data_IF_444438602537
#
_entry.id   IF_444438602537
#
_cell.length_a   1.000
_cell.length_b   1.000
_cell.length_c   1.000
_cell.angle_alpha   90.00
_cell.angle_beta   90.00
_cell.angle_gamma   90.00
#
_symmetry.space_group_name_H-M   'P 1'
#
loop_
_entity.id
_entity.type
_entity.pdbx_description
1 polymer ?
#
# COMPACT_ATOMS: atom_id res chain seq x y z
N UNK A 1 -41.02 32.47 81.26
CA UNK A 1 -39.24 31.91 80.25
C UNK A 1 -38.99 30.55 80.68
N UNK A 2 -38.92 30.02 79.32
CA UNK A 2 -38.53 28.47 79.25
C UNK A 2 -37.73 28.03 80.48
N UNK A 3 -38.06 26.73 80.55
CA UNK A 3 -37.09 25.76 81.67
C UNK A 3 -35.94 25.27 81.09
N UNK A 4 -35.42 24.90 82.44
CA UNK A 4 -34.32 24.22 82.98
C UNK A 4 -33.14 23.59 81.76
N UNK A 5 -32.15 23.40 82.70
CA UNK A 5 -30.16 22.64 82.72
C UNK A 5 -30.64 20.92 82.90
N UNK A 6 -30.07 20.32 82.02
CA UNK A 6 -28.97 19.21 82.39
C UNK A 6 -28.40 18.55 81.02
N UNK A 7 -27.25 18.62 81.23
CA UNK A 7 -26.83 16.69 81.09
C UNK A 7 -25.28 16.67 81.03
N UNK A 8 -24.46 16.06 81.67
CA UNK A 8 -22.90 15.59 81.67
C UNK A 8 -23.33 13.98 81.51
N UNK A 9 -22.33 13.49 80.26
CA UNK A 9 -21.70 12.06 80.29
C UNK A 9 -20.18 12.36 79.61
N UNK A 10 -19.09 11.97 79.92
CA UNK A 10 -18.60 11.09 80.59
C UNK A 10 -17.71 10.09 79.34
N UNK A 11 -16.47 10.09 79.06
CA UNK A 11 -15.78 9.00 78.40
C UNK A 11 -16.35 7.57 78.68
N UNK A 12 -16.10 6.58 77.79
CA UNK A 12 -16.03 4.99 77.42
C UNK A 12 -15.14 5.23 76.54
N UNK A 13 -13.90 4.54 76.80
CA UNK A 13 -12.82 3.95 75.79
C UNK A 13 -13.10 2.39 75.64
N UNK A 14 -13.57 1.96 74.52
CA UNK A 14 -13.44 0.57 73.72
C UNK A 14 -12.24 0.21 73.18
N UNK A 15 -11.59 -1.21 73.55
CA UNK A 15 -10.31 -1.39 72.95
C UNK A 15 -11.01 -2.47 71.81
N UNK A 16 -10.13 -2.30 70.45
CA UNK A 16 -10.68 -3.75 69.93
C UNK A 16 -9.29 -4.50 69.65
N UNK A 17 -9.17 -5.63 69.83
CA UNK A 17 -7.80 -6.60 70.46
C UNK A 17 -7.98 -7.44 68.48
N UNK A 18 -6.53 -7.80 68.49
CA UNK A 18 -6.31 -8.24 67.12
C UNK A 18 -7.10 -9.61 66.48
N UNK A 19 -7.62 -9.77 65.18
CA UNK A 19 -7.46 -10.61 64.58
C UNK A 19 -6.46 -10.64 63.66
N UNK A 20 -5.77 -11.98 63.82
CA UNK A 20 -5.20 -12.99 62.66
C UNK A 20 -4.95 -12.86 61.38
N UNK A 21 -4.19 -12.12 60.53
CA UNK A 21 -4.74 -12.59 59.07
C UNK A 21 -3.84 -13.94 58.94
N UNK A 22 -4.75 -15.17 58.07
CA UNK A 22 -4.26 -15.82 58.27
C UNK A 22 -3.40 -15.84 56.72
N UNK A 23 -2.08 -16.66 57.04
CA UNK A 23 -1.17 -16.35 55.44
C UNK A 23 -1.71 -17.20 54.40
N UNK A 24 -2.49 -16.66 53.42
CA UNK A 24 -2.03 -17.72 51.86
C UNK A 24 -1.73 -16.58 51.06
N UNK A 25 -0.06 -16.43 51.09
CA UNK A 25 0.33 -16.10 50.18
C UNK A 25 0.36 -17.34 49.26
N UNK A 26 -0.76 -17.22 48.12
CA UNK A 26 -0.16 -17.93 47.12
C UNK A 26 0.87 -17.52 45.85
N UNK A 27 1.75 -18.01 46.26
CA UNK A 27 2.96 -18.21 45.01
C UNK A 27 2.48 -17.95 43.53
N UNK A 28 2.76 -16.29 42.84
CA UNK A 28 1.98 -16.71 41.89
C UNK A 28 3.86 -17.19 40.93
N UNK A 29 4.14 -18.31 40.72
CA UNK A 29 5.30 -18.93 40.56
C UNK A 29 4.94 -18.70 38.65
N UNK A 30 5.78 -18.19 37.53
CA UNK A 30 5.67 -18.50 36.06
C UNK A 30 4.81 -19.20 35.48
N UNK A 31 3.87 -18.56 34.60
CA UNK A 31 3.50 -18.90 33.38
C UNK A 31 3.87 -17.20 32.43
N UNK A 32 5.44 -17.61 31.93
CA UNK A 32 5.88 -17.16 30.32
C UNK A 32 4.73 -17.53 29.56
N UNK A 33 3.09 -17.21 29.82
CA UNK A 33 2.15 -17.69 28.60
C UNK A 33 3.13 -16.78 27.05
N UNK A 34 3.56 -17.82 26.31
CA UNK A 34 4.01 -18.05 25.17
C UNK A 34 2.72 -17.02 24.59
N UNK A 35 2.63 -15.88 24.17
CA UNK A 35 1.48 -15.21 23.76
C UNK A 35 1.70 -15.84 22.15
N UNK A 36 0.73 -16.93 21.72
CA UNK A 36 0.45 -17.83 20.83
C UNK A 36 0.67 -16.14 19.31
N UNK A 37 1.45 -16.13 18.62
CA UNK A 37 1.19 -15.31 17.62
C UNK A 37 0.06 -15.22 16.69
N UNK A 38 -1.05 -14.75 16.77
CA UNK A 38 -2.27 -14.82 16.47
C UNK A 38 -2.12 -14.80 14.84
N UNK A 39 -3.11 -15.32 13.76
CA UNK A 39 -2.70 -15.34 12.57
C UNK A 39 -3.60 -14.24 12.17
N UNK A 40 -3.27 -13.42 11.41
CA UNK A 40 -4.59 -12.64 10.38
C UNK A 40 -5.02 -13.14 9.48
N UNK A 41 -6.51 -12.75 9.14
CA UNK A 41 -7.70 -13.01 7.93
C UNK A 41 -7.27 -11.83 6.90
N UNK A 42 -6.80 -12.45 5.30
CA UNK A 42 -6.48 -11.52 4.17
C UNK A 42 -7.68 -11.07 3.92
N UNK A 43 -9.27 -11.68 4.34
CA UNK A 43 -10.65 -11.20 3.89
C UNK A 43 -10.69 -11.08 2.74
N UNK A 44 -9.97 -12.15 1.66
CA UNK A 44 -10.21 -11.73 -0.33
C UNK A 44 -11.79 -12.55 -0.55
N UNK A 45 -12.50 -11.70 -1.41
CA UNK A 45 -13.34 -12.11 -1.78
C UNK A 45 -13.49 -12.59 -2.42
N UNK A 46 -14.36 -13.76 -2.59
CA UNK A 46 -14.84 -14.79 -4.10
C UNK A 46 -14.37 -14.56 -5.05
N UNK A 47 -14.55 -12.97 -5.46
CA UNK A 47 -14.85 -12.54 -6.90
C UNK A 47 -13.57 -11.76 -7.20
N UNK A 48 -12.24 -11.95 -6.54
CA UNK A 48 -10.96 -11.64 -6.68
C UNK A 48 -10.30 -12.91 -7.17
N UNK A 49 -9.39 -12.63 -8.17
CA UNK A 49 -8.54 -13.93 -8.18
C UNK A 49 -7.84 -14.65 -7.08
N UNK A 50 -6.92 -16.11 -7.34
CA UNK A 50 -6.21 -16.44 -6.24
C UNK A 50 -4.89 -15.45 -6.42
N UNK A 51 -4.16 -15.05 -5.22
CA UNK A 51 -3.42 -14.39 -4.94
C UNK A 51 -1.88 -14.99 -5.49
N UNK A 52 -1.09 -14.47 -6.66
CA UNK A 52 0.05 -14.69 -7.04
C UNK A 52 0.97 -15.23 -6.21
N UNK A 53 1.10 -14.26 -4.67
CA UNK A 53 2.23 -14.29 -3.62
C UNK A 53 1.60 -15.84 -3.12
N UNK A 54 2.57 -16.44 -2.91
CA UNK A 54 2.48 -18.11 -1.76
C UNK A 54 2.27 -17.58 -0.30
N UNK A 55 1.10 -16.74 0.02
CA UNK A 55 1.05 -16.49 1.27
C UNK A 55 0.91 -17.46 2.59
N UNK A 56 0.90 -18.74 2.42
CA UNK A 56 1.26 -19.73 3.31
C UNK A 56 3.26 -19.79 3.80
N UNK A 57 3.92 -19.51 3.04
CA UNK A 57 5.30 -19.43 3.26
C UNK A 57 5.54 -17.95 4.10
N UNK A 58 4.58 -17.08 4.16
CA UNK A 58 4.30 -15.77 4.94
C UNK A 58 3.53 -15.15 5.27
N UNK A 59 2.64 -16.49 6.38
CA UNK A 59 0.87 -16.33 6.62
C UNK A 59 1.14 -15.04 7.53
N UNK A 60 0.80 -13.92 7.34
CA UNK A 60 0.49 -12.53 8.32
C UNK A 60 -0.06 -13.33 9.95
N UNK A 61 0.93 -12.95 10.57
CA UNK A 61 0.82 -12.91 12.18
C UNK A 61 0.37 -11.18 12.70
N UNK A 62 -0.40 -11.57 13.70
CA UNK A 62 -0.86 -9.84 14.58
C UNK A 62 0.82 -9.03 14.95
N UNK A 63 1.70 -9.76 15.45
CA UNK A 63 2.80 -9.46 16.09
C UNK A 63 3.85 -9.32 14.30
N UNK A 64 3.83 -9.95 13.22
CA UNK A 64 4.96 -10.00 12.32
C UNK A 64 4.05 -8.65 11.53
N UNK A 65 2.76 -8.45 11.16
CA UNK A 65 2.06 -7.24 10.94
C UNK A 65 2.48 -6.23 11.59
N UNK A 66 2.94 -5.97 13.14
CA UNK A 66 2.91 -5.05 13.56
C UNK A 66 4.37 -4.25 13.55
N UNK A 67 5.34 -5.57 13.77
CA UNK A 67 6.60 -5.34 13.26
C UNK A 67 6.46 -4.78 11.79
N UNK A 68 6.52 -5.49 10.83
CA UNK A 68 5.85 -4.87 9.44
C UNK A 68 5.43 -3.48 9.22
N UNK A 69 4.15 -3.26 10.19
CA UNK A 69 3.87 -1.36 9.94
C UNK A 69 5.22 -0.76 10.93
N UNK A 70 5.77 -0.77 11.57
CA UNK A 70 6.60 -0.42 12.42
C UNK A 70 7.49 0.12 11.39
N UNK A 71 8.42 -1.03 10.76
CA UNK A 71 9.04 -0.54 10.01
C UNK A 71 8.97 0.20 8.38
N UNK A 72 8.04 -0.02 8.38
CA UNK A 72 6.62 0.60 7.11
C UNK A 72 7.05 2.42 7.16
N UNK A 73 7.23 2.37 8.66
CA UNK A 73 7.11 3.82 8.90
C UNK A 73 8.57 4.88 9.42
N UNK A 74 8.99 3.63 10.07
CA UNK A 74 10.81 4.01 10.32
C UNK A 74 11.40 4.93 9.38
N UNK A 75 12.06 5.75 9.66
CA UNK A 75 12.57 6.53 9.17
C UNK A 75 14.25 6.23 9.00
N UNK A 76 14.53 5.38 10.05
CA UNK A 76 15.98 4.46 10.26
C UNK A 76 16.17 3.92 9.52
N UNK A 77 15.38 2.97 8.54
CA UNK A 77 15.95 2.37 7.15
C UNK A 77 16.57 3.54 6.26
N UNK A 78 16.29 4.50 6.26
CA UNK A 78 17.63 5.56 5.41
C UNK A 78 18.78 5.77 6.14
N UNK A 79 19.74 6.31 5.53
CA UNK A 79 20.92 6.41 5.92
C UNK A 79 20.72 7.81 6.64
N UNK A 80 19.40 8.57 6.29
CA UNK A 80 19.21 10.14 7.05
C UNK A 80 18.33 9.73 8.44
N UNK A 81 18.29 9.22 8.69
CA UNK A 81 17.22 8.20 9.54
C UNK A 81 15.79 9.14 9.63
N UNK A 82 15.46 10.03 7.97
CA UNK A 82 14.07 10.78 8.35
C UNK A 82 13.37 9.95 7.03
N UNK A 83 13.44 9.10 5.74
CA UNK A 83 12.85 8.62 5.12
C UNK A 83 12.52 7.38 5.06
N UNK A 84 11.19 7.10 5.84
CA UNK A 84 10.36 5.47 5.32
C UNK A 84 9.66 5.34 4.01
N UNK A 85 9.10 4.04 3.96
CA UNK A 85 8.64 3.86 2.95
C UNK A 85 7.14 4.52 3.08
N UNK A 86 6.73 4.93 4.02
CA UNK A 86 5.25 5.55 4.68
C UNK A 86 5.52 7.40 4.08
N UNK A 87 7.03 7.91 4.42
CA UNK A 87 7.42 9.05 3.72
C UNK A 87 6.43 9.34 1.83
N UNK A 88 7.03 8.35 1.45
CA UNK A 88 6.70 8.12 -0.19
C UNK A 88 5.33 7.37 -0.50
N UNK A 89 4.87 6.42 0.19
CA UNK A 89 3.57 5.67 0.13
C UNK A 89 2.87 6.06 1.55
N UNK A 90 2.05 7.62 0.97
CA UNK A 90 0.92 7.74 1.59
C UNK A 90 -0.56 7.25 1.97
N UNK A 91 -0.63 6.89 2.63
CA UNK A 91 -1.99 5.96 2.83
C UNK A 91 -3.10 6.79 2.25
N UNK A 92 -3.94 8.18 2.51
CA UNK A 92 -4.62 8.75 2.52
C UNK A 92 -4.74 8.70 0.74
N UNK A 93 -3.65 8.67 0.20
CA UNK A 93 -3.43 8.48 -1.29
C UNK A 93 -3.55 7.07 -1.95
N UNK A 94 -3.75 6.53 -1.66
CA UNK A 94 -3.37 4.62 -1.88
C UNK A 94 -1.80 4.12 -1.82
N UNK A 95 -1.45 4.83 -1.04
CA UNK A 95 0.29 4.56 -0.69
C UNK A 95 0.87 5.33 -1.90
N UNK A 96 0.69 6.38 -2.33
CA UNK A 96 1.36 6.54 -3.63
C UNK A 96 2.33 8.19 -2.61
N UNK A 97 3.11 8.98 -3.47
CA UNK A 97 3.50 10.05 -2.95
C UNK A 97 2.81 11.08 -3.62
N UNK A 98 2.02 11.36 -3.01
CA UNK A 98 0.76 12.43 -3.66
C UNK A 98 1.31 13.58 -3.77
N UNK A 99 1.00 14.52 -5.12
CA UNK A 99 0.70 15.53 -5.59
C UNK A 99 2.52 15.61 -6.19
N UNK A 100 3.08 14.97 -6.11
CA UNK A 100 4.49 14.41 -6.70
C UNK A 100 4.88 14.33 -7.92
N UNK A 101 5.42 14.83 -8.65
CA UNK A 101 5.78 14.02 -10.18
C UNK A 101 6.71 13.08 -9.85
N UNK A 102 7.64 12.94 -8.98
CA UNK A 102 8.52 11.75 -8.87
C UNK A 102 8.83 12.21 -7.08
N UNK A 103 8.94 11.21 -6.72
CA UNK A 103 9.35 11.44 -5.35
C UNK A 103 10.60 11.96 -4.76
N UNK A 104 10.77 12.23 -3.87
CA UNK A 104 12.12 12.91 -3.18
C UNK A 104 12.45 12.11 -1.93
N UNK A 105 14.13 10.86 -1.87
CA UNK A 105 14.63 10.81 -0.82
C UNK A 105 15.48 11.37 -0.13
N UNK A 106 16.80 11.13 0.43
CA UNK A 106 17.50 11.74 1.64
C UNK A 106 18.08 12.86 0.30
N UNK A 107 18.31 13.85 1.39
CA UNK A 107 19.14 15.02 0.99
C UNK A 107 17.96 15.39 -0.12
N UNK A 108 16.84 15.63 -0.67
CA UNK A 108 15.90 15.98 -1.69
C UNK A 108 16.92 15.35 -2.95
N UNK A 109 17.03 14.47 -2.97
CA UNK A 109 17.09 13.94 -4.26
C UNK A 109 16.05 13.44 -5.53
N UNK A 110 16.14 13.42 -5.86
CA UNK A 110 14.82 12.81 -7.31
C UNK A 110 14.74 11.87 -7.92
N UNK A 111 13.91 11.04 -7.53
CA UNK A 111 13.58 9.67 -8.32
C UNK A 111 13.21 10.02 -9.81
N UNK A 112 13.51 9.14 -10.59
CA UNK A 112 13.19 8.82 -12.29
C UNK A 112 11.79 8.67 -12.22
N UNK A 113 10.84 8.27 -11.34
CA UNK A 113 9.27 7.93 -11.32
C UNK A 113 8.83 8.18 -10.67
N UNK A 114 7.26 8.36 -10.66
CA UNK A 114 5.93 8.43 -9.89
C UNK A 114 5.97 7.40 -9.13
N UNK A 115 5.82 7.55 -7.68
CA UNK A 115 5.53 6.16 -6.88
C UNK A 115 4.30 5.72 -6.92
N UNK A 116 4.28 4.12 -7.52
CA UNK A 116 3.36 3.74 -7.55
C UNK A 116 2.24 3.79 -6.24
N UNK A 117 1.01 3.02 -6.56
CA UNK A 117 0.11 2.63 -5.47
C UNK A 117 0.41 1.23 -4.69
N UNK A 118 -0.08 0.85 -3.24
CA UNK A 118 0.32 -0.44 -2.90
C UNK A 118 -0.86 -1.36 -2.90
N UNK A 119 -1.81 -0.58 -3.08
CA UNK A 119 -3.19 -1.91 -3.14
C UNK A 119 -2.99 -3.08 -3.70
N UNK A 120 -3.47 -4.24 -3.12
CA UNK A 120 -3.65 -5.42 -3.88
C UNK A 120 -2.01 -6.06 -4.44
N UNK A 121 -1.08 -5.82 -3.94
CA UNK A 121 0.31 -6.44 -4.57
C UNK A 121 0.18 -7.79 -4.21
N UNK A 122 -0.60 -8.29 -3.37
CA UNK A 122 -0.33 -10.26 -3.46
C UNK A 122 -1.02 -10.96 -4.33
N UNK A 123 -1.71 -10.26 -5.47
CA UNK A 123 -2.13 -10.93 -6.81
C UNK A 123 -1.42 -10.27 -8.05
N UNK A 124 -0.08 -9.71 -8.09
CA UNK A 124 0.43 -9.00 -8.93
C UNK A 124 2.03 -10.15 -9.46
N UNK A 125 2.48 -10.40 -10.27
CA UNK A 125 3.45 -10.92 -10.79
C UNK A 125 4.20 -10.49 -10.61
N UNK A 126 5.18 -9.39 -11.15
CA UNK A 126 5.98 -8.32 -11.15
C UNK A 126 5.58 -6.56 -10.71
N UNK A 127 6.75 -5.86 -9.80
CA UNK A 127 6.51 -4.81 -9.33
C UNK A 127 7.10 -3.81 -9.96
N UNK A 128 7.52 -2.40 -9.57
CA UNK A 128 7.84 -1.38 -10.33
C UNK A 128 7.15 -1.12 -12.00
N UNK A 129 7.21 -0.25 -12.55
CA UNK A 129 6.62 0.14 -13.69
C UNK A 129 7.49 -0.35 -14.87
N UNK A 130 8.97 -0.99 -14.65
CA UNK A 130 9.34 -1.62 -15.73
C UNK A 130 9.57 -3.12 -15.23
N UNK A 131 8.70 -3.76 -14.32
CA UNK A 131 8.80 -4.73 -13.89
C UNK A 131 9.98 -5.46 -13.10
N UNK A 132 10.63 -4.92 -12.40
CA UNK A 132 12.12 -4.68 -12.56
C UNK A 132 12.20 -6.06 -11.25
N UNK A 133 11.06 -6.10 -10.38
CA UNK A 133 11.06 -7.27 -9.21
C UNK A 133 10.02 -8.07 -9.61
N UNK A 134 10.33 -9.47 -9.58
CA UNK A 134 9.77 -10.27 -9.75
C UNK A 134 9.04 -11.41 -8.54
N UNK A 135 9.16 -10.41 -7.06
CA UNK A 135 8.94 -11.25 -5.82
C UNK A 135 8.60 -10.16 -4.79
N UNK A 136 7.12 -10.17 -4.10
CA UNK A 136 6.95 -8.93 -3.09
C UNK A 136 7.82 -8.87 -2.24
N UNK A 137 8.55 -9.98 -1.23
CA UNK A 137 9.73 -10.13 -0.24
C UNK A 137 10.85 -9.08 -1.12
N UNK A 138 11.45 -8.90 -2.36
CA UNK A 138 12.19 -8.81 -2.63
C UNK A 138 12.32 -6.70 -3.18
N UNK A 139 10.68 -6.60 -2.94
CA UNK A 139 10.74 -5.60 -3.48
C UNK A 139 11.40 -4.11 -2.70
N UNK A 140 11.23 -4.55 -1.04
CA UNK A 140 11.81 -3.20 -0.11
C UNK A 140 13.35 -3.27 -0.24
N UNK A 141 14.03 -4.13 -0.89
CA UNK A 141 15.39 -3.60 -1.39
C UNK A 141 15.87 -2.90 -2.11
N UNK A 142 15.18 -2.53 -3.29
CA UNK A 142 15.29 -1.28 -4.49
C UNK A 142 14.81 -0.25 -3.49
N UNK A 143 13.57 0.49 -2.62
CA UNK A 143 13.71 1.53 -1.91
C UNK A 143 15.37 1.52 -1.15
N UNK A 144 15.33 0.79 0.11
CA UNK A 144 16.40 0.53 1.06
C UNK A 144 17.73 1.21 -0.09
N UNK A 145 18.32 0.01 -1.13
CA UNK A 145 19.57 0.60 -1.60
C UNK A 145 19.54 1.64 -2.64
N UNK A 146 18.67 2.12 -3.33
CA UNK A 146 18.18 3.38 -4.19
C UNK A 146 19.25 4.32 -3.58
N UNK A 147 19.85 5.20 -3.66
CA UNK A 147 20.74 6.16 -3.70
C UNK A 147 20.09 7.89 -3.63
N UNK A 148 18.87 7.78 -4.27
CA UNK A 148 17.69 8.80 -4.40
C UNK A 148 16.51 8.37 -3.77
N UNK A 149 16.53 7.46 -3.29
CA UNK A 149 15.44 7.03 -2.29
C UNK A 149 16.21 6.76 -0.81
N UNK A 150 16.11 6.18 -0.33
CA UNK A 150 16.71 5.41 1.46
C UNK A 150 18.19 5.65 1.37
N UNK A 151 18.76 5.09 0.45
CA UNK A 151 20.22 5.41 0.14
C UNK A 151 21.04 4.71 1.53
N UNK A 152 20.65 3.14 1.89
CA UNK A 152 21.05 2.81 2.67
C UNK A 152 21.62 1.09 2.35
N UNK A 153 22.35 0.89 3.07
CA UNK A 153 22.87 -0.84 2.82
C UNK A 153 22.02 -1.83 3.78
N UNK A 154 20.98 -2.81 3.25
CA UNK A 154 20.70 -4.00 4.14
C UNK A 154 21.22 -4.39 5.30
N UNK A 155 22.73 -4.78 5.35
CA UNK A 155 23.69 -4.97 6.36
C UNK A 155 23.20 -3.73 7.26
N UNK A 156 23.66 -2.87 7.32
CA UNK A 156 23.58 -1.30 8.37
C UNK A 156 22.12 -1.31 8.45
N UNK A 157 21.56 -1.26 8.05
CA UNK A 157 19.45 -1.39 8.33
C UNK A 157 19.65 -2.52 9.96
N UNK A 158 20.00 -3.63 9.08
CA UNK A 158 20.22 -5.28 10.48
C UNK A 158 21.07 -4.99 11.44
N UNK A 159 21.72 -3.82 11.25
CA UNK A 159 22.73 -3.49 12.62
C UNK A 159 22.30 -2.69 13.48
N UNK A 160 21.18 -1.56 12.76
CA UNK A 160 20.27 -0.62 13.66
C UNK A 160 19.42 -1.14 14.34
N UNK A 161 18.71 -1.72 13.54
CA UNK A 161 17.67 -3.17 14.33
C UNK A 161 18.39 -3.61 15.28
N UNK A 162 19.11 -4.60 15.16
CA UNK A 162 20.03 -5.17 16.25
C UNK A 162 20.15 -5.09 17.19
N UNK A 163 20.94 -3.57 17.32
CA UNK A 163 21.32 -2.63 18.15
C UNK A 163 20.05 -1.23 18.87
N UNK A 164 18.72 -1.98 18.67
CA UNK A 164 17.53 -1.28 19.40
C UNK A 164 16.46 -2.61 20.12
N UNK A 165 16.76 -2.35 21.43
CA UNK A 165 15.57 -3.06 22.33
C UNK A 165 14.41 -3.54 21.91
N UNK A 166 13.43 -2.93 21.53
CA UNK A 166 12.56 -2.96 21.16
C UNK A 166 12.42 -3.22 19.69
N UNK A 167 12.93 -3.34 19.01
CA UNK A 167 13.28 -4.14 17.96
C UNK A 167 13.30 -5.45 18.11
N UNK A 168 14.69 -5.86 19.16
CA UNK A 168 14.79 -7.35 19.10
C UNK A 168 13.76 -8.00 20.14
N UNK A 169 12.68 -7.30 20.91
CA UNK A 169 11.48 -7.77 21.38
C UNK A 169 10.24 -8.43 20.36
N UNK A 170 10.34 -7.35 19.33
CA UNK A 170 9.02 -7.13 18.44
C UNK A 170 9.68 -8.48 17.51
N UNK A 171 11.02 -8.89 17.13
CA UNK A 171 11.39 -9.72 16.18
C UNK A 171 11.51 -11.32 16.59
N UNK A 172 11.44 -11.31 17.80
CA UNK A 172 11.36 -12.32 18.67
C UNK A 172 9.85 -12.83 18.76
N UNK A 173 9.08 -11.96 19.16
CA UNK A 173 7.84 -12.30 19.32
C UNK A 173 7.34 -12.51 18.21
N UNK A 174 7.80 -11.86 16.73
CA UNK A 174 6.95 -11.85 15.40
C UNK A 174 7.55 -13.01 14.82
N UNK A 175 9.02 -13.99 15.07
CA UNK A 175 9.30 -14.94 14.46
C UNK A 175 10.09 -16.09 15.40
N UNK A 176 9.70 -17.13 15.45
CA UNK A 176 10.09 -18.36 16.14
C UNK A 176 11.51 -18.79 16.30
N UNK A 177 12.65 -18.18 15.14
CA UNK A 177 14.29 -18.66 15.27
C UNK A 177 14.53 -17.12 15.56
N UNK A 178 14.13 -16.60 16.68
CA UNK A 178 14.36 -14.73 17.15
C UNK A 178 15.27 -14.17 16.31
N UNK A 179 15.71 -14.08 14.92
CA UNK A 179 16.58 -13.50 14.27
C UNK A 179 16.04 -12.20 13.61
N UNK A 180 16.82 -11.21 13.86
CA UNK A 180 16.95 -9.99 12.83
C UNK A 180 17.86 -10.34 12.05
N UNK A 181 17.50 -10.91 10.68
CA UNK A 181 18.33 -10.89 9.69
C UNK A 181 17.46 -10.68 8.32
N UNK A 182 18.01 -11.06 7.33
CA UNK A 182 17.47 -10.22 6.11
C UNK A 182 15.83 -10.74 5.58
N UNK A 183 15.67 -12.26 5.78
CA UNK A 183 14.24 -12.85 5.34
C UNK A 183 13.40 -12.33 6.43
N UNK A 184 13.52 -12.33 7.93
CA UNK A 184 12.80 -11.68 8.41
C UNK A 184 12.59 -9.92 8.61
N UNK A 185 13.29 -9.62 8.51
CA UNK A 185 13.11 -8.18 8.38
C UNK A 185 12.23 -7.89 7.01
N UNK A 186 12.14 -8.96 5.42
CA UNK A 186 11.37 -8.54 4.58
C UNK A 186 10.28 -9.16 4.45
N UNK A 187 9.97 -9.95 5.44
CA UNK A 187 8.67 -10.81 5.88
C UNK A 187 8.17 -10.01 6.78
N UNK A 188 8.50 -9.25 7.60
CA UNK A 188 7.78 -8.70 8.08
C UNK A 188 6.98 -7.31 7.62
N UNK A 189 7.73 -6.79 6.87
CA UNK A 189 7.14 -5.78 5.76
C UNK A 189 6.42 -6.03 5.07
N UNK A 190 6.71 -7.01 3.98
CA UNK A 190 5.51 -8.20 3.05
C UNK A 190 3.96 -8.51 4.46
N UNK A 191 4.15 -8.78 5.34
CA UNK A 191 3.02 -9.26 6.27
C UNK A 191 2.25 -7.58 6.34
N UNK A 192 3.04 -6.66 6.32
CA UNK A 192 2.28 -5.31 6.41
C UNK A 192 1.63 -5.10 4.88
N UNK A 193 2.34 -5.33 4.11
CA UNK A 193 1.90 -5.29 2.47
C UNK A 193 0.89 -6.02 2.23
N UNK A 194 0.44 -7.19 2.68
CA UNK A 194 -0.15 -7.98 2.30
C UNK A 194 -1.46 -7.61 2.39
N UNK A 195 -1.38 -7.32 3.64
CA UNK A 195 -2.59 -7.10 4.39
C UNK A 195 -3.83 -5.13 3.77
N UNK A 196 -2.89 -5.25 2.86
CA UNK A 196 -3.38 -3.75 1.81
C UNK A 196 -4.42 -4.18 0.84
N UNK A 197 -5.47 -4.99 1.11
CA UNK A 197 -6.29 -5.40 -0.24
C UNK A 197 -7.34 -4.48 -0.19
N UNK A 198 -7.72 -4.13 -1.08
CA UNK A 198 -9.16 -2.64 -1.58
C UNK A 198 -9.78 -3.57 -2.30
N UNK A 199 -11.00 -3.90 -1.70
CA UNK A 199 -12.35 -4.49 -1.77
C UNK A 199 -13.33 -4.26 -1.59
N UNK A 200 -13.71 -2.93 -1.37
CA UNK A 200 -14.55 -2.48 -1.02
C UNK A 200 -15.21 -1.10 -1.34
N UNK A 201 -14.62 -0.60 -2.72
CA UNK A 201 -15.53 0.62 -3.43
C UNK A 201 -17.04 0.48 -3.63
N UNK A 202 -17.29 1.22 -4.37
CA UNK A 202 -18.59 1.05 -4.77
C UNK A 202 -18.88 0.43 -5.90
N UNK A 203 -17.92 -0.10 -7.05
CA UNK A 203 -17.86 -0.79 -7.62
C UNK A 203 -17.62 -2.00 -7.22
N UNK A 204 -17.10 -2.49 -6.67
CA UNK A 204 -16.35 -3.70 -5.61
C UNK A 204 -18.63 -4.03 -5.18
N UNK A 205 -18.73 -3.51 -4.29
CA UNK A 205 -20.27 -3.55 -3.75
C UNK A 205 -21.07 -3.67 -5.06
N UNK A 206 -21.26 -3.12 -6.21
CA UNK A 206 -22.14 -3.14 -7.23
C UNK A 206 -21.93 -4.77 -7.83
N UNK A 207 -20.66 -5.24 -7.93
CA UNK A 207 -20.00 -6.39 -8.77
C UNK A 207 -20.76 -7.41 -7.70
N UNK A 208 -20.95 -7.67 -6.25
CA UNK A 208 -21.45 -8.30 -5.54
C UNK A 208 -23.19 -8.31 -5.51
N UNK A 209 -23.38 -7.14 -5.77
CA UNK A 209 -25.10 -6.98 -5.11
C UNK A 209 -25.32 -6.57 -4.00
N UNK A 210 -23.99 -5.97 -3.36
CA UNK A 210 -24.37 -5.52 -1.68
C UNK A 210 -24.94 -3.95 -1.88
N UNK A 211 -26.09 -3.93 -2.00
CA UNK A 211 -27.24 -2.71 -2.01
C UNK A 211 -26.56 -1.69 -2.53
N UNK A 212 -25.38 -1.37 -3.27
CA UNK A 212 -25.26 -0.54 -4.67
C UNK A 212 -25.44 -0.35 -5.75
N UNK A 213 -25.68 0.47 -6.29
CA UNK A 213 -25.96 0.67 -8.21
C UNK A 213 -25.25 1.96 -8.57
N UNK A 214 -24.79 1.70 -9.56
CA UNK A 214 -24.20 2.52 -10.56
C UNK A 214 -25.45 3.56 -10.91
N UNK A 215 -25.06 4.79 -10.97
CA UNK A 215 -25.54 5.91 -11.45
C UNK A 215 -25.84 6.08 -13.04
N UNK A 216 -26.45 6.61 -13.94
CA UNK A 216 -26.84 6.79 -14.78
C UNK A 216 -25.49 6.59 -15.93
N UNK A 217 -24.59 8.27 -15.77
CA UNK A 217 -23.38 8.16 -16.35
C UNK A 217 -22.05 7.23 -15.72
N UNK A 218 -22.53 6.80 -14.96
CA UNK A 218 -21.10 5.32 -14.22
C UNK A 218 -21.55 4.38 -15.21
N UNK A 219 -22.88 4.16 -15.30
CA UNK A 219 -23.09 3.08 -15.96
C UNK A 219 -22.57 3.31 -17.67
N UNK A 220 -23.45 4.34 -18.00
CA UNK A 220 -22.56 5.09 -19.54
C UNK A 220 -20.39 4.76 -19.37
N UNK A 221 -20.45 5.11 -18.23
CA UNK A 221 -18.84 5.44 -18.22
C UNK A 221 -18.83 3.59 -18.34
N UNK A 222 -18.79 2.66 -17.59
CA UNK A 222 -18.74 1.40 -17.67
C UNK A 222 -18.66 1.02 -19.54
N UNK A 223 -19.83 0.96 -19.85
CA UNK A 223 -19.78 0.80 -21.17
C UNK A 223 -18.66 1.29 -22.17
N UNK A 224 -18.29 2.45 -21.55
CA UNK A 224 -17.03 3.54 -22.76
C UNK A 224 -16.35 2.33 -22.38
N UNK A 225 -15.63 2.31 -21.02
CA UNK A 225 -14.18 1.73 -20.55
C UNK A 225 -14.48 -0.23 -21.15
N UNK A 226 -15.30 -0.26 -21.10
CA UNK A 226 -15.42 -1.84 -21.03
C UNK A 226 -15.23 -2.35 -23.24
N UNK A 227 -15.35 -0.85 -23.77
CA UNK A 227 -15.48 -1.15 -24.93
C UNK A 227 -13.99 -0.57 -24.81
N UNK A 228 -13.52 0.48 -24.77
CA UNK A 228 -12.29 1.24 -25.57
C UNK A 228 -11.14 0.82 -24.43
N UNK A 229 -11.26 0.23 -22.96
CA UNK A 229 -10.10 0.74 -22.10
C UNK A 229 -9.75 -0.84 -21.44
N UNK A 230 -10.75 -1.57 -21.10
CA UNK A 230 -10.94 -3.38 -21.09
C UNK A 230 -9.93 -4.12 -21.72
N UNK A 231 -9.51 -3.87 -22.61
CA UNK A 231 -8.48 -5.09 -23.37
C UNK A 231 -7.02 -4.65 -22.76
N UNK A 232 -6.94 -3.87 -21.96
CA UNK A 232 -6.00 -3.85 -21.48
C UNK A 232 -5.96 -3.85 -19.28
N UNK A 233 -7.32 -2.94 -19.10
CA UNK A 233 -7.41 -2.91 -17.89
C UNK A 233 -8.28 -3.53 -17.63
N UNK A 234 -8.21 -5.39 -17.51
CA UNK A 234 -8.98 -6.28 -17.38
C UNK A 234 -9.59 -6.62 -16.18
N UNK A 235 -10.96 -7.56 -15.73
CA UNK A 235 -11.17 -8.01 -14.74
C UNK A 235 -11.01 -7.20 -13.39
N UNK A 236 -11.17 -8.02 -12.65
CA UNK A 236 -11.59 -7.31 -10.68
C UNK A 236 -10.47 -6.52 -10.71
N UNK A 237 -8.87 -6.84 -11.26
CA UNK A 237 -7.88 -5.78 -10.73
C UNK A 237 -7.52 -4.69 -11.67
N UNK A 238 -8.22 -4.38 -12.68
CA UNK A 238 -8.35 -3.24 -13.77
C UNK A 238 -6.55 -3.68 -14.05
N UNK A 239 -6.31 -4.29 -14.51
CA UNK A 239 -4.99 -4.65 -15.12
C UNK A 239 -4.94 -6.32 -16.06
N UNK A 240 -4.01 -6.34 -16.84
CA UNK A 240 -3.94 -7.15 -17.51
C UNK A 240 -2.33 -8.18 -17.31
N UNK A 241 -1.28 -7.04 -16.47
CA UNK A 241 0.11 -7.16 -16.09
C UNK A 241 1.01 -7.22 -16.82
N UNK A 242 0.43 -7.17 -18.22
CA UNK A 242 1.45 -6.87 -19.17
C UNK A 242 2.33 -5.26 -19.37
N UNK A 243 3.03 -5.59 -20.49
CA UNK A 243 3.69 -4.31 -21.00
C UNK A 243 3.83 -3.68 -21.62
N UNK A 244 3.45 -2.58 -21.93
CA UNK A 244 3.25 -2.04 -23.39
C UNK A 244 3.59 -0.30 -23.66
N UNK A 245 3.59 -0.32 -24.40
CA UNK A 245 4.10 1.44 -25.30
C UNK A 245 2.72 2.17 -25.64
N UNK A 246 2.26 2.84 -25.00
CA UNK A 246 1.02 3.90 -24.84
C UNK A 246 1.45 5.43 -25.73
N UNK A 247 2.27 5.13 -26.44
CA UNK A 247 3.15 6.26 -27.29
C UNK A 247 3.48 7.75 -26.13
N UNK A 248 3.43 7.68 -25.46
CA UNK A 248 3.71 8.35 -24.81
C UNK A 248 5.52 9.33 -24.72
N UNK A 249 5.20 10.82 -25.09
CA UNK A 249 6.10 11.25 -25.51
C UNK A 249 7.22 10.93 -24.79
N UNK A 250 8.81 10.81 -25.02
CA UNK A 250 9.89 10.54 -24.22
C UNK A 250 10.21 11.61 -23.93
N UNK A 251 10.19 11.63 -22.67
CA UNK A 251 10.92 13.01 -21.67
C UNK A 251 13.08 13.10 -21.83
N UNK A 252 12.95 13.54 -22.03
CA UNK A 252 14.15 14.09 -21.94
C UNK A 252 15.61 14.21 -20.57
N UNK A 253 14.70 14.29 -19.83
CA UNK A 253 15.26 14.59 -18.45
C UNK A 253 15.08 13.18 -18.26
N UNK A 254 14.85 12.53 -18.51
CA UNK A 254 14.91 11.07 -17.53
C UNK A 254 15.25 9.91 -19.14
N UNK A 255 14.89 10.06 -20.26
CA UNK A 255 15.14 9.53 -21.48
C UNK A 255 14.85 7.62 -20.77
N UNK A 256 14.13 7.56 -19.95
CA UNK A 256 13.71 6.26 -19.39
C UNK A 256 12.92 5.36 -20.57
N UNK A 257 14.00 3.96 -20.75
CA UNK A 257 14.12 3.25 -21.48
C UNK A 257 12.94 1.72 -20.48
N UNK A 258 12.38 2.39 -19.72
CA UNK A 258 11.10 1.20 -19.81
C UNK A 258 11.75 -0.40 -19.39
N UNK A 259 10.68 -0.98 -19.43
CA UNK A 259 11.05 -2.28 -19.52
C UNK A 259 12.65 -2.84 -20.29
N UNK A 260 12.72 -2.22 -21.41
CA UNK A 260 14.40 -2.61 -21.85
C UNK A 260 15.28 -2.62 -21.02
N UNK A 261 15.38 -1.35 -19.47
CA UNK A 261 16.13 -2.08 -18.81
C UNK A 261 15.96 -2.92 -17.78
N UNK A 262 15.58 -3.58 -17.92
CA UNK A 262 15.00 -5.26 -17.26
C UNK A 262 15.40 -6.28 -18.06
N UNK A 263 15.04 -6.73 -19.51
CA UNK A 263 15.01 -7.42 -20.26
C UNK A 263 16.20 -7.52 -21.12
N UNK A 264 16.90 -6.01 -21.18
CA UNK A 264 18.18 -5.69 -22.59
C UNK A 264 17.50 -5.61 -23.65
N UNK A 265 16.45 -6.01 -24.19
CA UNK A 265 15.74 -6.49 -25.47
C UNK A 265 15.52 -5.49 -26.23
N UNK A 266 15.47 -5.15 -27.35
CA UNK A 266 15.33 -3.68 -27.75
C UNK A 266 14.13 -3.45 -28.36
N UNK A 267 13.13 -4.67 -28.28
CA UNK A 267 11.53 -4.78 -28.73
C UNK A 267 10.71 -4.38 -27.02
N UNK A 268 11.39 -4.07 -26.22
CA UNK A 268 10.78 -4.14 -24.81
C UNK A 268 11.31 -2.21 -24.90
N UNK A 269 11.64 -1.96 -25.25
CA UNK A 269 12.14 -0.22 -25.59
C UNK A 269 10.60 0.51 -25.23
N UNK A 270 10.45 1.45 -24.29
CA UNK A 270 9.36 2.21 -24.01
C UNK A 270 8.24 1.19 -23.15
N UNK A 271 8.31 0.07 -23.11
CA UNK A 271 7.19 -0.70 -22.60
C UNK A 271 7.03 -0.52 -20.80
N UNK A 272 5.65 -0.24 -20.40
CA UNK A 272 5.86 -0.37 -19.13
C UNK A 272 4.61 -0.97 -18.77
N UNK A 273 4.51 -1.16 -17.41
CA UNK A 273 3.56 -1.96 -17.02
C UNK A 273 2.77 -1.21 -17.06
N UNK A 274 1.02 -2.17 -16.73
CA UNK A 274 0.02 -1.49 -17.30
C UNK A 274 -0.40 -1.42 -16.16
N UNK A 275 -0.84 -0.60 -15.47
CA UNK A 275 -1.46 -0.35 -14.10
C UNK A 275 -2.31 -0.76 -13.70
N UNK A 276 -2.77 -1.16 -12.38
CA UNK A 276 -4.28 -1.55 -11.95
C UNK A 276 -5.13 0.17 -11.72
N UNK A 277 -6.25 0.26 -12.46
CA UNK A 277 -6.94 1.26 -11.58
C UNK A 277 -7.44 1.25 -10.82
N UNK A 278 -7.85 0.16 -9.67
CA UNK A 278 -7.83 0.61 -8.34
C UNK A 278 -7.44 1.95 -7.61
N UNK A 279 -8.36 2.70 -7.26
CA UNK A 279 -8.12 4.15 -6.32
C UNK A 279 -7.43 4.95 -6.86
N UNK A 280 -7.34 4.63 -8.75
CA UNK A 280 -7.04 5.76 -9.84
C UNK A 280 -6.95 7.33 -9.35
N UNK A 281 -8.53 7.38 -8.57
CA UNK A 281 -8.91 8.61 -8.71
C UNK A 281 -8.17 9.29 -7.33
N UNK A 282 -7.36 8.87 -6.62
CA UNK A 282 -6.66 9.66 -5.37
C UNK A 282 -5.15 9.51 -5.65
N UNK A 283 -4.66 9.12 -6.97
CA UNK A 283 -3.35 8.69 -7.35
C UNK A 283 -2.66 9.65 -7.86
N UNK A 284 -3.01 10.73 -8.04
CA UNK A 284 -2.53 11.87 -9.09
C UNK A 284 -1.15 12.04 -8.67
N UNK A 285 -0.04 12.56 -9.08
CA UNK A 285 -0.07 12.73 -10.94
C UNK A 285 -0.14 11.28 -11.66
N UNK A 286 -0.46 11.38 -12.71
CA UNK A 286 -0.57 10.10 -13.81
C UNK A 286 0.36 9.59 -14.10
N UNK A 287 0.74 8.41 -14.98
CA UNK A 287 1.88 7.73 -15.85
C UNK A 287 2.88 7.29 -14.96
N UNK A 288 4.19 6.88 -15.78
CA UNK A 288 5.59 6.59 -15.15
C UNK A 288 6.15 7.91 -14.35
N UNK A 289 5.77 8.74 -14.82
CA UNK A 289 6.90 9.88 -14.79
C UNK A 289 6.16 11.13 -14.25
N UNK A 290 5.00 10.82 -13.71
CA UNK A 290 3.78 11.56 -13.10
C UNK A 290 3.46 13.17 -13.68
N UNK A 291 3.60 12.99 -15.26
CA UNK A 291 3.65 14.50 -15.72
C UNK A 291 1.56 14.52 -15.98
N UNK A 292 0.79 13.83 -15.62
CA UNK A 292 -0.25 14.44 -16.14
C UNK A 292 -1.00 14.60 -14.30
N UNK A 293 -1.39 15.66 -14.38
CA UNK A 293 -1.81 15.99 -13.00
C UNK A 293 -3.53 15.57 -13.18
N UNK A 294 -4.22 15.41 -13.97
CA UNK A 294 -5.69 14.96 -13.75
C UNK A 294 -5.78 13.86 -14.76
N UNK A 295 -6.70 12.88 -14.43
CA UNK A 295 -7.57 11.93 -15.15
C UNK A 295 -8.10 12.32 -16.67
N UNK A 296 -8.03 13.71 -16.97
CA UNK A 296 -8.73 14.24 -18.08
C UNK A 296 -7.23 14.31 -18.83
N UNK A 297 -6.21 14.61 -18.50
CA UNK A 297 -5.04 15.29 -19.01
C UNK A 297 -4.60 13.33 -19.81
N UNK A 298 -5.07 12.57 -18.68
CA UNK A 298 -4.72 10.80 -19.55
C UNK A 298 -5.63 10.22 -20.33
N UNK A 299 -6.87 11.11 -20.64
CA UNK A 299 -7.72 10.93 -21.63
C UNK A 299 -7.28 11.65 -22.74
N UNK A 300 -7.34 12.64 -22.76
CA UNK A 300 -6.63 13.82 -23.43
C UNK A 300 -4.84 13.21 -24.74
N UNK A 301 -4.30 12.67 -23.83
CA UNK A 301 -2.98 11.66 -24.09
C UNK A 301 -3.80 10.87 -25.06
N UNK A 302 -4.84 9.89 -24.09
CA UNK A 302 -5.09 8.64 -25.39
C UNK A 302 -5.90 9.22 -26.29
N UNK A 303 -6.65 9.90 -26.36
CA UNK A 303 -7.35 10.46 -27.58
C UNK A 303 -6.35 11.41 -28.50
N UNK A 304 -5.44 11.75 -28.30
CA UNK A 304 -4.70 12.73 -29.18
C UNK A 304 -3.57 13.22 -29.19
N UNK A 305 -2.77 12.79 -27.67
CA UNK A 305 -1.45 13.18 -27.22
C UNK A 305 -0.47 12.47 -27.87
N UNK A 306 -0.83 11.23 -27.92
CA UNK A 306 0.24 9.94 -28.42
C UNK A 306 0.93 10.39 -29.72
N UNK A 307 2.13 9.63 -29.48
CA UNK A 307 3.42 10.30 -30.36
C UNK A 307 3.55 8.87 -31.18
N UNK A 308 3.79 8.12 -32.19
CA UNK A 308 4.58 7.24 -32.96
C UNK A 308 6.61 7.23 -32.53
N UNK A 309 6.28 6.24 -31.08
CA UNK A 309 7.77 5.69 -30.46
C UNK A 309 8.19 4.55 -31.19
N UNK A 310 8.95 4.09 -30.86
CA UNK A 310 9.73 2.52 -31.11
C UNK A 310 9.06 1.98 -30.41
N UNK A 311 8.75 0.33 -30.84
CA UNK A 311 7.53 -0.55 -30.14
C UNK A 311 6.70 0.12 -29.62
N UNK A 312 5.75 1.21 -29.96
CA UNK A 312 4.22 1.37 -29.71
C UNK A 312 3.67 0.35 -30.18
N UNK A 313 2.55 0.10 -29.30
CA UNK A 313 1.39 -0.86 -29.28
C UNK A 313 0.52 -0.91 -30.34
N UNK A 314 0.70 -1.51 -31.26
CA UNK A 314 0.05 -2.00 -33.21
C UNK A 314 -1.69 -1.21 -32.41
N UNK A 315 -2.28 -2.23 -31.38
CA UNK A 315 -3.29 -1.74 -30.94
C UNK A 315 -3.77 -0.26 -31.19
N UNK A 316 -2.96 0.85 -30.86
CA UNK A 316 -3.19 2.40 -30.87
C UNK A 316 -3.16 2.97 -32.17
N UNK A 317 -2.79 2.32 -33.26
CA UNK A 317 -2.46 2.47 -34.56
C UNK A 317 -4.02 2.41 -35.20
N UNK A 318 -4.69 3.25 -35.68
CA UNK A 318 -6.04 3.19 -36.36
C UNK A 318 -5.84 2.46 -37.42
N UNK A 319 -7.40 2.64 -38.25
CA UNK A 319 -6.90 1.73 -39.53
C UNK A 319 -6.45 3.11 -40.60
N UNK A 320 -6.97 4.21 -40.47
CA UNK A 320 -6.01 5.33 -41.01
C UNK A 320 -5.31 5.90 -40.83
N UNK A 321 -4.61 5.29 -39.67
CA UNK A 321 -2.98 5.30 -39.46
C UNK A 321 -2.80 6.67 -38.22
N UNK A 322 -4.21 7.55 -38.02
CA UNK A 322 -4.13 7.94 -36.76
C UNK A 322 -3.33 7.02 -35.61
N UNK A 323 -3.14 7.78 -34.53
CA UNK A 323 -2.48 7.46 -33.57
C UNK A 323 -3.77 7.44 -32.33
N UNK A 324 -4.05 6.75 -31.36
CA UNK A 324 -4.99 6.85 -29.90
C UNK A 324 -6.14 6.10 -29.97
N UNK A 325 -6.99 6.71 -28.88
CA UNK A 325 -8.15 5.71 -28.84
C UNK A 325 -8.84 7.37 -29.15
N UNK A 326 -10.15 7.32 -30.11
CA UNK A 326 -10.65 8.25 -30.05
C UNK A 326 -12.18 8.61 -28.93
N UNK A 327 -11.86 9.63 -28.23
CA UNK A 327 -12.59 9.81 -27.50
C UNK A 327 -13.74 11.03 -27.54
N UNK A 328 -14.77 11.11 -27.32
CA UNK A 328 -15.84 12.53 -27.18
C UNK A 328 -15.48 13.17 -25.62
N UNK A 329 -15.60 14.47 -25.94
CA UNK A 329 -15.96 14.83 -24.19
C UNK A 329 -16.71 14.57 -22.95
N UNK A 330 -17.95 13.92 -23.95
CA UNK A 330 -18.91 12.94 -22.70
C UNK A 330 -18.48 11.50 -22.25
N UNK A 331 -17.60 10.84 -23.71
CA UNK A 331 -16.93 9.45 -22.90
C UNK A 331 -15.73 10.11 -22.17
N UNK A 332 -14.73 11.00 -22.24
CA UNK A 332 -13.98 11.44 -21.16
C UNK A 332 -14.39 11.69 -19.50
N UNK A 333 -15.86 12.20 -19.43
CA UNK A 333 -17.01 12.55 -18.80
C UNK A 333 -17.08 11.44 -17.77
N UNK A 334 -18.12 10.59 -19.03
CA UNK A 334 -18.52 9.46 -18.46
C UNK A 334 -17.59 8.64 -17.39
N UNK A 335 -16.73 7.76 -18.28
CA UNK A 335 -15.19 7.15 -17.74
C UNK A 335 -14.72 7.66 -16.34
N UNK A 336 -14.83 8.79 -16.45
CA UNK A 336 -14.11 9.88 -14.96
C UNK A 336 -15.39 8.74 -14.35
N UNK A 337 -16.45 9.55 -14.63
CA UNK A 337 -17.53 9.03 -13.48
C UNK A 337 -17.06 7.71 -12.92
N UNK A 338 -17.22 6.72 -13.69
CA UNK A 338 -17.25 4.76 -13.62
C UNK A 338 -15.85 5.11 -13.13
N UNK A 339 -14.44 5.24 -13.42
CA UNK A 339 -13.49 5.53 -12.51
C UNK A 339 -13.25 5.42 -10.93
N UNK A 340 -14.12 6.72 -10.89
CA UNK A 340 -14.22 7.27 -9.28
C UNK A 340 -15.30 6.26 -8.80
N UNK A 341 -15.65 5.08 -8.96
CA UNK A 341 -16.41 4.26 -8.51
C UNK A 341 -15.35 3.53 -7.90
N UNK A 342 -13.80 3.27 -8.73
CA UNK A 342 -13.17 2.36 -8.08
C UNK A 342 -12.29 2.64 -6.64
N UNK A 343 -12.41 3.83 -6.25
CA UNK A 343 -12.02 4.37 -4.95
C UNK A 343 -12.74 3.53 -3.74
N UNK A 344 -11.74 3.26 -2.95
CA UNK A 344 -12.17 2.02 -1.64
C UNK A 344 -11.80 3.14 -0.54
N UNK A 345 -12.67 3.86 -0.14
CA UNK A 345 -12.71 5.25 1.20
C UNK A 345 -12.35 4.02 2.52
N UNK A 346 -12.89 2.89 2.67
CA UNK A 346 -12.62 2.29 3.80
C UNK A 346 -11.20 1.61 3.95
N UNK A 347 -10.53 1.35 2.84
CA UNK A 347 -9.32 1.34 2.50
C UNK A 347 -7.71 2.18 2.95
N UNK A 348 -8.64 3.73 2.21
CA UNK A 348 -7.91 4.51 2.53
C UNK A 348 -7.90 5.33 4.23
N UNK A 349 -8.86 4.32 4.73
CA UNK A 349 -9.05 5.24 6.16
C UNK A 349 -8.97 4.58 6.81
N UNK A 350 -8.16 2.87 6.53
CA UNK A 350 -8.19 1.85 7.67
C UNK A 350 -7.30 2.33 8.41
N UNK A 351 -7.38 2.40 9.88
CA UNK A 351 -6.78 2.19 10.84
C UNK A 351 -5.67 1.07 11.13
N UNK A 352 -5.74 0.19 10.68
CA UNK A 352 -4.89 -0.99 10.65
C UNK A 352 -3.34 -0.31 9.94
N UNK A 353 -3.84 0.33 9.01
CA UNK A 353 -2.34 0.77 8.06
C UNK A 353 -2.14 2.05 8.62
N UNK A 354 -2.94 2.80 9.78
CA UNK A 354 -2.20 4.18 9.70
C UNK A 354 -0.94 4.29 10.23
N UNK A 355 0.06 5.50 9.77
CA UNK A 355 1.30 5.50 11.43
C UNK A 355 0.57 5.55 12.94
N UNK A 356 -0.38 6.28 12.94
CA UNK A 356 -0.75 6.48 14.21
C UNK A 356 -2.38 5.67 14.99
#
# INVERSE_FOLDING_TARGET
MRFLIFFIVILTLSACQNEALDESYENISDENEVQENVFLDLNIPSNFPEPTYEIENNKPTQAGFELGKKLFYDGRLSSTGVISCGFCHIQDFAFTHHTHIVSHGVNGALGTRNAPPLQNMIFMEDFNWDGSVSHLDAQPVVPITTEFEMNESVTNVLNKLQNDEEYVEMFNTAFENDTIDTRNMFKAISQFVMMMVSTDSKYDKVMRNEGSSFTEIETQGKTVFDQKCASCHVGTLFTDQSYRNNGLPIDPQYNDEGRKRVTGEEIDKYKFKVPSLRNIAVTFPYMHDGRFPTLRDVLDHYDSGMVQTQNLDEMFIQEDGSLGISLSETEKEQIIAYLNTLTDDNFLLDDRFSEF
#
